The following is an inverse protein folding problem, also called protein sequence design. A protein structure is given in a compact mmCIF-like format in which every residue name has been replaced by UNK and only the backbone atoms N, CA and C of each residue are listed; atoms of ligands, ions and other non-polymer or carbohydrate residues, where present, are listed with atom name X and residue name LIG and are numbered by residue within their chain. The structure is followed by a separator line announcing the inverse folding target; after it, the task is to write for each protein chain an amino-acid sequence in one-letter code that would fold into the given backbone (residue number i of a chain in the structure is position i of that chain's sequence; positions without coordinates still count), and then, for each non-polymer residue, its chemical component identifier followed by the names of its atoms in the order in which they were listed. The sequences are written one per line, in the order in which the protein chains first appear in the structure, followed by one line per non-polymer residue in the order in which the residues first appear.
data_IF_490673157622
#
_entry.id   IF_490673157622
#
_cell.length_a   1.000
_cell.length_b   1.000
_cell.length_c   1.000
_cell.angle_alpha   90.00
_cell.angle_beta   90.00
_cell.angle_gamma   90.00
#
_symmetry.space_group_name_H-M   'P 1'
#
loop_
_entity.id
_entity.type
_entity.pdbx_description
1 polymer ?
#
# COMPACT_ATOMS: atom_id res chain seq x y z
N UNK A 1 -11.18 6.45 -1.55
CA UNK A 1 -10.61 5.30 -1.31
C UNK A 1 -10.11 5.55 0.09
N UNK A 2 -9.86 4.55 1.00
CA UNK A 2 -9.66 4.38 2.00
C UNK A 2 -8.50 3.47 2.44
N UNK A 3 -7.77 3.72 2.97
CA UNK A 3 -6.39 3.12 3.63
C UNK A 3 -6.50 1.41 4.35
N UNK A 4 -8.03 1.17 4.05
CA UNK A 4 -8.31 -0.23 5.10
C UNK A 4 -8.09 -1.12 3.73
N UNK A 5 -8.25 -0.75 2.13
CA UNK A 5 -8.19 -1.86 1.30
C UNK A 5 -6.99 -1.32 0.70
N UNK A 6 -6.81 -2.08 -0.46
CA UNK A 6 -5.67 -1.61 -1.42
C UNK A 6 -6.24 -0.73 -2.40
N UNK A 7 -5.40 -0.07 -2.68
CA UNK A 7 -5.83 0.79 -3.82
C UNK A 7 -5.94 0.26 -5.11
N UNK A 8 -5.47 -0.57 -5.56
CA UNK A 8 -6.22 -1.55 -7.19
C UNK A 8 -7.44 -1.94 -6.76
N UNK A 9 -7.90 -2.60 -5.34
CA UNK A 9 -9.10 -3.35 -5.30
C UNK A 9 -10.38 -2.05 -5.98
N UNK A 10 -9.96 -1.23 -5.15
CA UNK A 10 -10.65 0.52 -5.10
C UNK A 10 -10.97 1.30 -6.65
N UNK A 11 -9.52 0.75 -7.63
CA UNK A 11 -9.83 1.14 -8.90
C UNK A 11 -10.39 0.40 -9.79
N UNK A 12 -10.70 -0.83 -9.01
CA UNK A 12 -11.15 -1.98 -9.83
C UNK A 12 -12.75 -1.48 -9.87
N UNK A 13 -13.07 -1.15 -8.21
CA UNK A 13 -14.15 -0.81 -8.25
C UNK A 13 -14.85 0.24 -8.90
N UNK A 14 -13.67 1.31 -9.02
CA UNK A 14 -14.13 3.21 -9.78
C UNK A 14 -14.41 2.78 -11.00
N UNK A 15 -13.44 1.73 -11.52
CA UNK A 15 -14.10 1.91 -13.59
C UNK A 15 -14.88 0.72 -13.99
N UNK A 16 -15.03 -0.04 -12.76
CA UNK A 16 -17.13 -0.66 -13.07
C UNK A 16 -17.95 0.75 -12.92
N UNK A 17 -18.11 1.22 -12.05
CA UNK A 17 -18.92 2.60 -11.91
C UNK A 17 -18.67 3.71 -12.93
N UNK A 18 -17.37 3.33 -13.58
CA UNK A 18 -17.46 4.27 -14.93
C UNK A 18 -18.02 3.57 -16.10
N UNK A 19 -18.04 2.41 -16.02
CA UNK A 19 -18.53 1.61 -17.15
C UNK A 19 -20.11 1.40 -17.14
N UNK A 20 -20.43 1.63 -15.89
CA UNK A 20 -22.10 1.53 -15.66
C UNK A 20 -22.48 2.90 -16.37
N UNK A 21 -22.15 3.81 -15.58
CA UNK A 21 -22.22 5.21 -16.17
C UNK A 21 -22.11 5.50 -17.73
N UNK A 22 -21.41 4.65 -18.10
CA UNK A 22 -21.39 5.22 -19.34
C UNK A 22 -22.11 4.35 -20.16
N UNK A 23 -22.80 3.06 -19.77
CA UNK A 23 -23.55 2.45 -20.33
C UNK A 23 -25.38 2.88 -20.50
N UNK A 24 -25.34 3.75 -19.39
CA UNK A 24 -26.46 4.67 -18.96
C UNK A 24 -26.38 6.18 -20.01
N UNK A 25 -25.45 6.17 -20.81
CA UNK A 25 -24.97 6.90 -21.56
C UNK A 25 -24.74 8.42 -20.77
N UNK A 26 -23.76 8.43 -19.29
CA UNK A 26 -23.23 9.68 -18.74
C UNK A 26 -22.04 9.59 -19.26
N UNK A 27 -21.12 9.89 -20.35
CA UNK A 27 -19.81 9.65 -20.41
C UNK A 27 -19.08 10.81 -19.72
N UNK A 28 -18.12 10.38 -18.81
CA UNK A 28 -17.09 11.56 -18.67
C UNK A 28 -15.58 11.25 -18.96
N UNK A 29 -15.46 12.99 -19.08
CA UNK A 29 -13.96 12.97 -19.85
C UNK A 29 -12.95 11.92 -19.07
N UNK A 30 -11.66 11.93 -20.31
CA UNK A 30 -10.67 10.96 -19.34
C UNK A 30 -10.00 11.83 -18.43
N UNK A 31 -9.91 13.51 -18.87
CA UNK A 31 -9.64 14.09 -18.24
C UNK A 31 -10.05 14.11 -16.54
N UNK A 32 -11.22 14.19 -16.69
CA UNK A 32 -12.11 13.84 -15.14
C UNK A 32 -11.94 12.55 -14.63
N UNK A 33 -11.88 11.44 -15.35
CA UNK A 33 -11.74 10.12 -14.77
C UNK A 33 -9.91 10.30 -14.40
N UNK A 34 -9.23 10.78 -14.83
CA UNK A 34 -7.69 10.58 -13.98
C UNK A 34 -7.80 11.43 -13.12
N UNK A 35 -8.60 13.00 -13.10
CA UNK A 35 -8.14 13.38 -11.77
C UNK A 35 -9.24 13.34 -10.67
N UNK A 36 -10.26 12.77 -10.77
CA UNK A 36 -11.35 11.80 -9.79
C UNK A 36 -10.30 11.03 -8.96
N UNK A 37 -9.74 10.15 -10.10
CA UNK A 37 -8.83 9.38 -9.17
C UNK A 37 -7.98 9.75 -8.70
N UNK A 38 -6.90 10.09 -8.89
CA UNK A 38 -5.48 10.83 -8.09
C UNK A 38 -6.68 11.56 -6.75
N UNK A 39 -7.90 12.38 -7.14
CA UNK A 39 -8.05 13.42 -5.79
C UNK A 39 -8.69 12.39 -4.78
N UNK A 40 -9.39 10.83 -5.43
CA UNK A 40 -9.56 9.83 -4.36
C UNK A 40 -8.78 8.94 -4.34
N UNK A 41 -7.34 8.84 -3.65
CA UNK A 41 -6.62 8.54 -3.32
C UNK A 41 -6.69 8.74 -1.79
N UNK A 42 -6.42 7.68 -1.28
CA UNK A 42 -6.18 7.54 0.22
C UNK A 42 -5.15 8.54 0.98
N UNK A 43 -5.12 9.12 2.18
CA UNK A 43 -4.37 9.84 3.48
C UNK A 43 -3.20 8.78 2.88
N UNK A 44 -2.95 7.99 2.84
CA UNK A 44 -1.54 7.73 2.87
C UNK A 44 -0.13 7.25 1.85
N UNK A 45 -1.19 7.97 0.76
CA UNK A 45 -0.75 8.11 -0.72
C UNK A 45 -0.45 9.36 -0.90
N UNK A 46 -0.68 10.53 0.09
CA UNK A 46 -0.33 11.59 -0.32
C UNK A 46 0.74 12.21 -1.13
N UNK A 47 2.01 11.76 -0.82
CA UNK A 47 2.89 12.04 -1.39
C UNK A 47 2.90 11.69 -2.89
N UNK A 48 2.16 10.64 -3.14
CA UNK A 48 2.45 9.61 -4.93
C UNK A 48 1.64 10.77 -5.52
N UNK A 49 0.01 11.03 -4.40
CA UNK A 49 -0.76 12.11 -4.85
C UNK A 49 -0.02 13.46 -5.16
N UNK A 50 0.74 14.35 -4.82
CA UNK A 50 1.47 15.15 -5.09
C UNK A 50 2.69 14.84 -6.26
N UNK A 51 3.10 14.27 -6.24
CA UNK A 51 4.29 13.51 -7.60
C UNK A 51 3.42 13.50 -8.76
N UNK A 52 1.65 12.77 -8.59
CA UNK A 52 1.51 12.64 -10.02
C UNK A 52 0.93 14.58 -10.19
N UNK A 53 0.31 15.02 -9.54
CA UNK A 53 0.19 16.67 -9.71
C UNK A 53 1.57 17.26 -10.52
N UNK A 54 2.29 17.40 -9.62
CA UNK A 54 3.76 17.76 -10.42
C UNK A 54 3.95 17.36 -11.55
N UNK A 55 3.77 16.17 -12.33
CA UNK A 55 3.91 15.82 -13.39
C UNK A 55 4.00 16.42 -15.03
N UNK A 56 4.94 16.73 -15.10
CA UNK A 56 4.51 17.87 -16.50
C UNK A 56 4.19 16.89 -17.67
N UNK A 57 4.13 15.30 -17.24
CA UNK A 57 3.60 14.72 -18.98
C UNK A 57 2.17 14.73 -19.10
N UNK A 58 1.69 14.83 -19.94
CA UNK A 58 0.14 14.54 -20.17
C UNK A 58 0.12 12.84 -19.75
N UNK A 59 -1.20 12.58 -19.15
CA UNK A 59 -1.11 11.20 -18.32
C UNK A 59 -2.78 10.63 -18.96
N UNK A 60 -2.92 9.67 -19.57
CA UNK A 60 -4.29 9.24 -19.74
C UNK A 60 -4.85 7.99 -18.40
N UNK A 61 -5.64 7.64 -18.54
CA UNK A 61 -6.05 6.51 -17.71
C UNK A 61 -5.75 5.74 -17.44
N UNK A 62 -4.99 4.85 -18.51
CA UNK A 62 -4.46 3.56 -18.39
C UNK A 62 -2.84 3.77 -18.07
N UNK A 63 -2.51 5.11 -18.19
CA UNK A 63 -0.47 5.22 -17.74
C UNK A 63 -1.41 4.66 -16.20
N UNK A 64 -2.11 6.21 -15.40
CA UNK A 64 -2.34 5.96 -14.59
C UNK A 64 -2.36 5.02 -13.69
N UNK A 65 -3.08 4.14 -13.72
CA UNK A 65 -3.48 2.55 -13.71
C UNK A 65 -2.27 1.61 -13.19
N UNK A 66 -1.99 2.01 -14.29
CA UNK A 66 -0.15 1.12 -14.78
C UNK A 66 0.72 1.55 -13.39
N UNK A 67 0.75 2.70 -12.80
CA UNK A 67 1.59 3.30 -11.64
C UNK A 67 0.64 3.23 -10.58
N UNK A 68 -0.36 3.24 -10.49
CA UNK A 68 -1.27 2.93 -9.29
C UNK A 68 -0.71 1.58 -9.04
N UNK A 69 -1.13 0.25 -9.67
CA UNK A 69 -0.05 -1.19 -9.38
C UNK A 69 1.25 -1.00 -9.45
N UNK A 70 1.68 -0.26 -9.75
CA UNK A 70 3.57 -0.68 -9.14
C UNK A 70 3.52 0.32 -8.25
N UNK A 71 2.87 0.87 -7.63
CA UNK A 71 3.11 2.15 -6.43
C UNK A 71 2.30 1.00 -5.19
N UNK A 72 1.09 0.59 -5.16
CA UNK A 72 0.57 -0.06 -4.79
C UNK A 72 1.53 -1.71 -4.22
N UNK A 73 1.75 -2.24 -5.33
CA UNK A 73 2.92 -3.67 -4.87
C UNK A 73 3.75 -3.34 -4.41
N UNK A 74 4.30 -2.46 -4.02
CA UNK A 74 5.90 -1.62 -3.62
C UNK A 74 5.56 -0.99 -2.02
N UNK A 75 4.25 -0.59 -1.91
CA UNK A 75 3.55 -0.71 -0.47
C UNK A 75 3.41 -1.88 -0.08
N UNK A 76 2.90 -2.48 -0.31
CA UNK A 76 2.91 -3.87 0.04
C UNK A 76 3.62 -4.92 0.49
N UNK A 77 4.88 -4.76 -0.36
CA UNK A 77 6.65 -5.44 -0.30
C UNK A 77 6.90 -4.60 1.18
N UNK A 78 6.93 -3.20 1.08
CA UNK A 78 7.73 -2.32 2.17
C UNK A 78 6.87 -2.78 3.62
N UNK A 79 5.12 -3.08 3.35
CA UNK A 79 4.96 -3.20 4.93
C UNK A 79 5.32 -4.66 5.25
N UNK A 80 5.49 -5.70 4.32
CA UNK A 80 5.78 -6.90 4.55
C UNK A 80 6.81 -7.33 5.02
N UNK A 81 8.15 -6.31 4.91
CA UNK A 81 9.77 -6.49 4.94
C UNK A 81 9.63 -5.25 6.77
N UNK A 82 9.07 -4.72 6.34
CA UNK A 82 8.78 -4.29 8.08
C UNK A 82 8.36 -4.76 9.30
N UNK A 83 7.07 -5.46 8.95
CA UNK A 83 6.53 -6.65 9.70
C UNK A 83 7.36 -7.42 9.80
N UNK A 84 8.64 -8.44 9.22
CA UNK A 84 9.00 -9.47 9.72
C UNK A 84 10.22 -9.04 10.24
N UNK A 85 10.65 -7.72 10.11
CA UNK A 85 11.98 -6.82 10.43
C UNK A 85 11.82 -6.68 12.44
N UNK A 86 9.99 -6.46 12.43
CA UNK A 86 9.55 -6.49 14.00
C UNK A 86 9.75 -7.81 14.65
N UNK A 87 8.81 -8.69 14.43
CA UNK A 87 8.80 -10.01 14.42
C UNK A 87 9.85 -10.68 14.90
N UNK A 88 11.08 -9.98 14.47
CA UNK A 88 12.39 -10.79 14.25
C UNK A 88 13.30 -9.69 15.50
N UNK A 89 12.62 -8.41 15.53
CA UNK A 89 13.50 -8.13 16.80
C UNK A 89 13.13 -8.88 17.52
N UNK A 90 11.54 -9.07 17.75
CA UNK A 90 10.93 -9.82 19.26
C UNK A 90 11.22 -10.95 19.33
N UNK A 91 11.68 -11.80 18.72
CA UNK A 91 12.11 -12.78 19.10
C UNK A 91 13.39 -12.69 19.40
N UNK A 92 14.10 -11.99 18.90
CA UNK A 92 15.48 -11.91 19.35
C UNK A 92 15.73 -11.49 21.31
N UNK A 93 14.76 -10.47 21.60
CA UNK A 93 14.12 -10.28 23.13
C UNK A 93 14.05 -11.24 23.53
N UNK A 94 12.81 -12.61 23.30
CA UNK A 94 12.66 -13.04 24.29
C UNK A 94 13.36 -14.38 24.58
N UNK A 95 14.14 -14.78 23.11
CA UNK A 95 15.27 -15.98 23.28
C UNK A 95 16.46 -15.38 24.38
N UNK A 96 16.86 -14.08 24.55
CA UNK A 96 17.58 -13.62 25.50
C UNK A 96 17.35 -13.54 27.04
N UNK A 97 16.02 -13.89 27.13
CA UNK A 97 15.35 -14.04 28.53
C UNK A 97 15.56 -15.46 29.23
N UNK A 98 15.87 -16.87 28.79
CA UNK A 98 15.88 -17.81 28.78
C UNK A 98 17.26 -18.28 29.13
N UNK A 99 18.52 -17.82 29.15
CA UNK A 99 19.21 -18.01 28.90
C UNK A 99 20.59 -18.70 29.98
N UNK A 100 19.68 -18.04 31.67
CA UNK A 100 20.99 -17.64 32.33
C UNK A 100 20.22 -19.21 33.84
N UNK A 101 19.51 -20.32 33.66
CA UNK A 101 19.61 -21.31 34.24
C UNK A 101 20.02 -22.54 34.43
N UNK A 102 21.43 -22.96 33.87
CA UNK A 102 22.01 -23.63 34.31
C UNK A 102 23.44 -23.91 34.77
N UNK A 103 23.80 -22.96 35.85
CA UNK A 103 25.25 -22.79 36.33
C UNK A 103 24.84 -24.22 37.54
N UNK A 104 25.42 -25.35 36.71
CA UNK A 104 25.85 -26.49 37.59
C UNK A 104 26.61 -26.32 38.55
N UNK A 105 25.84 -26.88 40.30
CA UNK A 105 26.03 -27.07 41.19
C UNK A 105 27.25 -28.76 41.20
N UNK A 106 28.39 -28.41 41.16
CA UNK A 106 29.10 -29.47 41.46
C UNK A 106 30.19 -29.00 42.65
N UNK A 107 30.33 -28.91 43.49
CA UNK A 107 31.28 -28.63 44.74
C UNK A 107 30.66 -29.45 45.70
N UNK A 108 30.59 -29.99 46.47
CA UNK A 108 30.94 -30.56 48.07
C UNK A 108 32.23 -31.33 48.36
N UNK A 109 32.94 -31.12 49.28
CA UNK A 109 34.16 -31.29 49.39
C UNK A 109 34.01 -32.83 50.59
#
# INVERSE_FOLDING_TARGET
MVDSKTVMNQVQEFQMILHDLHAEGMKLSESFQVAATIEKLPPLWKYFKNYLKHKRKEMGLEDLIVRLRIEDDNRLSEMKSEKLQIEAKENLIEQNGNTSIKKSALTIS
#
